data_IF_319147475470
#
_entry.id   IF_319147475470
#
_cell.length_a   1.000
_cell.length_b   1.000
_cell.length_c   1.000
_cell.angle_alpha   90.00
_cell.angle_beta   90.00
_cell.angle_gamma   90.00
#
_symmetry.space_group_name_H-M   'P 1'
#
loop_
_entity.id
_entity.type
_entity.pdbx_description
1 polymer ?
#
# COMPACT_ATOMS: atom_id res chain seq x y z
N UNK A 1 35.28 10.14 21.67
CA UNK A 1 35.18 10.62 20.02
C UNK A 1 34.19 10.49 19.93
N UNK A 2 33.55 11.98 19.09
CA UNK A 2 32.11 11.85 18.26
C UNK A 2 31.68 11.16 17.65
N UNK A 3 30.85 10.33 17.95
CA UNK A 3 29.39 9.66 17.07
C UNK A 3 28.45 9.64 15.70
N UNK A 4 29.03 11.31 15.82
CA UNK A 4 27.86 12.20 14.56
C UNK A 4 28.29 11.47 12.85
N UNK A 5 29.30 10.83 12.75
CA UNK A 5 29.45 10.25 11.52
C UNK A 5 29.32 8.89 11.50
N UNK A 6 28.39 7.71 12.21
CA UNK A 6 28.30 6.80 12.09
C UNK A 6 26.73 6.66 11.16
N UNK A 7 26.77 6.23 10.88
CA UNK A 7 25.39 5.81 9.18
C UNK A 7 24.15 4.68 10.14
N UNK A 8 23.64 5.21 10.46
CA UNK A 8 22.51 4.15 11.51
C UNK A 8 22.64 2.17 10.57
N UNK A 9 22.40 1.79 11.58
CA UNK A 9 22.28 0.36 10.51
C UNK A 9 20.63 0.01 10.18
N UNK A 10 20.08 -1.27 9.22
CA UNK A 10 18.79 -1.02 9.36
C UNK A 10 17.94 -1.22 10.66
N UNK A 11 18.81 -1.88 11.81
CA UNK A 11 17.85 -2.21 12.71
C UNK A 11 17.99 -1.23 13.75
N UNK A 12 18.78 -0.04 13.44
CA UNK A 12 18.60 0.86 14.51
C UNK A 12 17.37 2.12 13.75
N UNK A 13 17.58 2.21 12.28
CA UNK A 13 16.45 2.85 11.37
C UNK A 13 15.01 2.60 12.00
N UNK A 14 15.07 1.16 11.82
CA UNK A 14 13.68 0.13 12.35
C UNK A 14 13.07 0.86 13.36
N UNK A 15 13.58 0.60 14.68
CA UNK A 15 13.72 1.03 15.79
C UNK A 15 13.21 2.64 16.41
N UNK A 16 13.24 3.08 15.51
CA UNK A 16 12.65 4.64 15.14
C UNK A 16 11.51 5.00 15.33
N UNK A 17 10.65 5.39 16.30
CA UNK A 17 9.51 6.11 15.76
C UNK A 17 8.76 6.85 14.85
N UNK A 18 8.45 6.41 13.63
CA UNK A 18 8.80 7.32 11.96
C UNK A 18 7.31 7.95 12.24
N UNK A 19 7.31 8.77 11.78
CA UNK A 19 5.95 9.36 10.97
C UNK A 19 5.83 8.99 9.11
N UNK A 20 5.29 8.60 8.96
CA UNK A 20 5.31 8.80 7.11
C UNK A 20 4.04 9.40 6.83
N UNK A 21 4.02 10.37 6.06
CA UNK A 21 3.14 11.51 5.57
C UNK A 21 3.08 11.88 3.90
N UNK A 22 3.37 10.46 3.18
CA UNK A 22 2.91 10.63 2.04
C UNK A 22 3.21 9.00 1.44
N UNK A 23 2.38 8.30 1.62
CA UNK A 23 2.30 6.97 0.73
C UNK A 23 0.92 6.68 0.27
N UNK A 24 1.43 6.27 -1.14
CA UNK A 24 0.43 5.68 -1.54
C UNK A 24 -0.74 4.24 -1.73
N UNK A 25 -1.84 4.25 -1.05
CA UNK A 25 -2.34 2.75 -0.80
C UNK A 25 -2.16 1.88 -2.10
N UNK A 26 -2.39 2.46 -2.83
CA UNK A 26 -2.65 2.11 -4.51
C UNK A 26 -0.65 1.40 -5.00
N UNK A 27 0.28 2.35 -4.56
CA UNK A 27 1.33 2.17 -4.30
C UNK A 27 1.89 0.88 -3.61
N UNK A 28 1.37 0.37 -2.60
CA UNK A 28 2.30 -0.30 -1.32
C UNK A 28 1.87 -2.19 -1.41
N UNK A 29 1.01 -2.28 -2.13
CA UNK A 29 0.29 -3.40 -1.96
C UNK A 29 1.64 -4.58 -1.78
N UNK A 30 1.32 -5.77 -1.50
CA UNK A 30 2.32 -6.90 -1.41
C UNK A 30 2.09 -7.74 -2.41
N UNK A 31 3.19 -8.08 -3.83
CA UNK A 31 2.78 -8.66 -4.57
C UNK A 31 1.84 -10.01 -4.76
N UNK A 32 2.15 -11.34 -3.84
CA UNK A 32 1.07 -12.03 -3.14
C UNK A 32 0.36 -12.11 -3.52
N UNK A 33 -0.61 -10.38 -2.40
CA UNK A 33 -1.63 -10.35 -2.69
C UNK A 33 -2.13 -10.11 -3.59
N UNK A 34 -1.46 -9.35 -4.58
CA UNK A 34 -1.80 -9.09 -6.30
C UNK A 34 -2.43 -10.25 -6.98
N UNK A 35 -1.38 -11.05 -6.75
CA UNK A 35 -1.55 -12.35 -7.21
C UNK A 35 -2.73 -13.13 -7.01
N UNK A 36 -2.97 -13.40 -5.80
CA UNK A 36 -4.19 -13.73 -5.27
C UNK A 36 -5.36 -13.58 -5.75
N UNK A 37 -5.25 -12.14 -5.59
CA UNK A 37 -7.13 -10.90 -5.71
C UNK A 37 -7.24 -11.27 -7.41
N UNK A 38 -5.90 -10.97 -8.25
CA UNK A 38 -5.97 -11.22 -9.74
C UNK A 38 -6.51 -12.45 -10.60
N UNK A 39 -5.81 -13.90 -9.73
CA UNK A 39 -6.54 -15.35 -10.04
C UNK A 39 -8.09 -15.24 -9.79
N UNK A 40 -8.81 -14.74 -8.83
CA UNK A 40 -9.79 -14.84 -8.17
C UNK A 40 -11.11 -13.99 -9.25
N UNK A 41 -10.17 -13.29 -9.46
CA UNK A 41 -10.84 -12.14 -10.37
C UNK A 41 -10.79 -12.09 -12.07
N UNK A 42 -9.53 -12.69 -12.67
CA UNK A 42 -9.44 -13.28 -13.61
C UNK A 42 -8.78 -11.92 -14.23
N UNK A 43 -8.19 -11.65 -13.69
CA UNK A 43 -7.20 -10.16 -14.42
C UNK A 43 -5.66 -10.75 -14.24
N UNK A 44 -5.24 -10.77 -15.78
CA UNK A 44 -4.14 -10.73 -15.89
C UNK A 44 -2.89 -10.10 -15.71
N UNK A 45 -1.85 -10.77 -15.37
CA UNK A 45 -0.67 -10.52 -14.47
C UNK A 45 0.78 -10.41 -15.38
N UNK A 46 1.72 -9.62 -15.54
CA UNK A 46 2.78 -9.72 -16.63
C UNK A 46 3.81 -11.48 -15.76
N UNK A 47 3.56 -11.57 -14.56
CA UNK A 47 3.89 -12.71 -13.72
C UNK A 47 2.90 -13.81 -12.83
N UNK A 48 2.82 -14.29 -12.58
CA UNK A 48 2.35 -14.77 -11.02
C UNK A 48 2.75 -15.64 -9.95
N UNK A 49 4.72 -14.91 -10.44
CA UNK A 49 5.36 -15.44 -9.05
C UNK A 49 5.65 -14.43 -8.24
N UNK A 50 5.92 -14.17 -7.34
CA UNK A 50 5.72 -13.19 -6.21
C UNK A 50 7.20 -12.26 -6.52
N UNK A 51 8.14 -12.74 -6.50
CA UNK A 51 8.85 -12.04 -6.67
C UNK A 51 9.84 -12.13 -8.05
N UNK A 52 9.33 -12.21 -9.09
CA UNK A 52 9.19 -11.80 -10.55
C UNK A 52 8.61 -10.83 -10.63
N UNK A 53 6.99 -10.91 -10.04
CA UNK A 53 6.48 -9.88 -10.40
C UNK A 53 6.60 -8.35 -9.63
N UNK A 54 7.60 -8.30 -8.17
CA UNK A 54 8.26 -7.60 -7.82
C UNK A 54 8.83 -6.80 -8.29
N UNK A 55 9.69 -7.42 -8.86
CA UNK A 55 11.15 -7.11 -9.61
C UNK A 55 10.55 -6.15 -10.60
N UNK A 56 9.31 -6.87 -11.86
CA UNK A 56 8.84 -5.99 -12.84
C UNK A 56 7.83 -4.73 -11.83
N UNK A 57 7.63 -4.80 -11.05
CA UNK A 57 6.91 -3.44 -10.53
C UNK A 57 8.23 -2.70 -10.28
N UNK A 58 9.38 -2.77 -9.88
CA UNK A 58 10.39 -1.97 -9.57
C UNK A 58 11.33 -1.49 -10.95
N UNK A 59 10.92 -2.47 -11.94
CA UNK A 59 12.04 -2.31 -13.07
C UNK A 59 11.31 -1.12 -13.97
N UNK A 60 9.65 -1.45 -14.13
CA UNK A 60 8.56 -0.64 -14.23
C UNK A 60 8.75 1.18 -13.63
N UNK A 61 9.20 1.39 -12.56
CA UNK A 61 9.04 2.45 -11.69
C UNK A 61 10.76 3.36 -12.02
N UNK A 62 11.60 2.38 -11.79
CA UNK A 62 12.74 2.61 -12.48
C UNK A 62 13.26 3.07 -13.79
N UNK A 63 12.39 3.25 -14.64
CA UNK A 63 12.74 3.01 -16.07
C UNK A 63 12.80 4.34 -16.81
N UNK A 64 12.36 5.57 -16.00
CA UNK A 64 12.68 6.98 -15.95
C UNK A 64 11.49 7.53 -17.38
N UNK A 65 10.28 6.41 -17.21
CA UNK A 65 9.13 6.93 -18.59
C UNK A 65 8.06 6.89 -17.35
N UNK A 66 7.32 8.06 -17.82
CA UNK A 66 6.39 7.93 -16.79
C UNK A 66 5.02 7.38 -17.41
N UNK A 67 4.97 6.97 -18.63
CA UNK A 67 3.62 5.50 -19.15
C UNK A 67 4.09 4.48 -18.57
N UNK A 68 5.42 3.66 -18.72
CA UNK A 68 5.65 2.51 -17.83
C UNK A 68 5.22 2.49 -16.26
N UNK A 69 5.83 3.92 -15.74
CA UNK A 69 5.30 3.82 -14.44
C UNK A 69 4.00 3.85 -13.67
N UNK A 70 3.09 4.41 -15.14
CA UNK A 70 1.75 4.47 -14.69
C UNK A 70 1.04 3.35 -15.16
N UNK A 71 1.71 2.05 -16.00
CA UNK A 71 1.01 1.14 -16.65
C UNK A 71 0.98 -0.15 -14.83
N UNK A 72 1.69 0.37 -14.39
CA UNK A 72 1.78 -0.48 -12.90
C UNK A 72 0.85 -0.47 -11.95
N UNK A 73 0.01 0.96 -12.33
CA UNK A 73 -1.06 1.07 -11.06
C UNK A 73 -2.56 0.43 -12.02
N UNK A 74 -2.21 0.57 -13.19
CA UNK A 74 -3.43 -0.84 -13.43
C UNK A 74 -3.49 -2.03 -13.21
N UNK A 75 -2.42 -2.84 -12.55
CA UNK A 75 -2.76 -3.98 -11.80
C UNK A 75 -2.86 -3.25 -10.00
N UNK A 76 -3.16 -2.74 -9.56
CA UNK A 76 -2.80 -2.58 -8.51
C UNK A 76 -4.00 -1.91 -8.26
N UNK A 77 -4.80 -0.86 -9.05
CA UNK A 77 -6.23 -0.52 -9.39
C UNK A 77 -7.49 -1.41 -9.33
N UNK A 78 -6.89 -2.59 -10.44
CA UNK A 78 -7.74 -3.83 -10.99
C UNK A 78 -7.98 -4.72 -9.74
N UNK A 79 -7.13 -4.72 -8.85
CA UNK A 79 -7.02 -5.65 -7.49
C UNK A 79 -7.90 -4.83 -6.72
N UNK A 80 -8.53 -3.84 -6.38
CA UNK A 80 -8.85 -3.05 -5.31
C UNK A 80 -10.33 -2.98 -5.86
N UNK A 81 -11.31 -3.31 -6.31
CA UNK A 81 -12.22 -2.92 -7.12
C UNK A 81 -13.33 -3.39 -5.98
N UNK A 82 -13.11 -4.61 -5.11
CA UNK A 82 -13.89 -4.75 -4.27
C UNK A 82 -13.50 -4.81 -2.82
N UNK A 83 -15.10 -4.66 -1.92
CA UNK A 83 -14.46 -4.21 -0.64
C UNK A 83 -13.58 -5.27 -0.07
N UNK A 84 -13.69 -6.78 0.01
CA UNK A 84 -12.75 -7.26 0.75
C UNK A 84 -11.51 -7.01 0.11
N UNK A 85 -11.02 -6.59 -1.06
CA UNK A 85 -10.00 -6.68 -1.48
C UNK A 85 -9.07 -5.52 -0.65
N UNK A 86 -9.55 -4.43 -0.94
CA UNK A 86 -9.69 -2.99 -0.53
C UNK A 86 -9.45 -3.01 1.36
N UNK A 87 -10.28 -3.66 2.12
CA UNK A 87 -10.17 -3.97 3.47
C UNK A 87 -8.68 -4.79 3.74
N UNK A 88 -8.45 -6.03 3.01
CA UNK A 88 -7.44 -6.70 2.80
C UNK A 88 -5.79 -5.98 2.61
N UNK A 89 -6.07 -5.52 1.44
CA UNK A 89 -4.90 -4.10 1.41
C UNK A 89 -4.39 -2.96 2.12
N UNK A 90 -5.50 -2.80 2.46
CA UNK A 90 -5.55 -1.19 3.75
C UNK A 90 -5.04 -2.01 5.06
N UNK A 91 -5.27 -3.32 5.31
CA UNK A 91 -4.81 -3.94 6.57
C UNK A 91 -3.33 -4.38 6.45
N UNK A 92 -2.90 -4.89 5.34
CA UNK A 92 -1.84 -4.96 4.90
C UNK A 92 -0.53 -3.94 5.21
N UNK A 93 -1.12 -2.80 4.52
CA UNK A 93 -0.98 -1.60 4.66
C UNK A 93 -0.39 -1.34 6.05
N UNK A 94 -1.31 -1.07 6.79
CA UNK A 94 -1.14 -0.85 8.25
C UNK A 94 -0.13 -1.71 8.95
N UNK A 95 -0.11 -3.07 8.65
CA UNK A 95 0.84 -4.02 9.67
C UNK A 95 1.77 -4.23 8.63
N UNK A 96 2.27 -3.33 7.58
CA UNK A 96 3.90 -3.35 7.33
C UNK A 96 4.68 -2.33 7.84
N UNK A 97 3.76 -0.93 7.94
CA UNK A 97 4.36 0.31 8.35
C UNK A 97 4.55 0.06 9.68
N UNK A 98 3.55 -0.41 10.55
CA UNK A 98 4.00 -1.06 11.67
C UNK A 98 5.31 -1.81 12.29
N UNK A 99 5.67 -2.62 11.69
CA UNK A 99 6.53 -3.48 11.41
C UNK A 99 7.91 -2.90 11.25
N UNK A 100 7.58 -1.80 10.36
CA UNK A 100 8.49 -1.11 9.91
C UNK A 100 8.84 0.23 10.92
N UNK A 101 8.32 -0.07 11.99
CA UNK A 101 8.47 1.14 13.30
C UNK A 101 7.54 2.57 12.63
N UNK A 102 7.13 2.29 11.88
CA UNK A 102 6.44 4.00 11.41
C UNK A 102 5.16 3.57 12.66
N UNK A 103 4.86 4.68 13.34
CA UNK A 103 3.99 4.88 14.14
C UNK A 103 3.05 6.14 14.22
N UNK A 104 2.90 6.57 13.29
CA UNK A 104 1.76 7.15 12.63
C UNK A 104 2.00 7.71 11.25
N UNK A 105 0.97 7.48 10.53
CA UNK A 105 1.02 7.03 8.85
C UNK A 105 -0.07 8.02 8.33
N UNK A 106 0.25 8.86 7.50
CA UNK A 106 -1.25 9.55 6.89
C UNK A 106 -0.87 8.98 5.39
N UNK A 107 -1.32 7.76 5.20
CA UNK A 107 -1.86 6.75 3.93
C UNK A 107 -2.82 7.92 2.69
N UNK A 108 -2.04 7.70 1.51
CA UNK A 108 -2.91 8.40 0.34
C UNK A 108 -3.76 7.43 -0.32
N UNK A 109 -5.06 7.71 -0.62
CA UNK A 109 -5.77 7.74 -2.02
C UNK A 109 -6.94 8.06 -2.71
N UNK A 110 -7.15 8.19 -4.00
CA UNK A 110 -7.69 8.49 -4.85
C UNK A 110 -9.22 7.59 -5.20
N UNK A 111 -10.22 8.01 -4.16
CA UNK A 111 -11.30 6.79 -4.18
C UNK A 111 -12.22 6.75 -5.24
N UNK A 112 -12.03 7.81 -6.30
CA UNK A 112 -12.77 7.21 -7.78
C UNK A 112 -11.78 6.21 -8.33
N UNK A 113 -10.52 5.78 -8.60
CA UNK A 113 -10.52 4.92 -8.89
C UNK A 113 -10.70 3.63 -8.45
N UNK A 114 -11.59 3.58 -7.33
CA UNK A 114 -11.73 2.21 -6.68
C UNK A 114 -13.34 1.78 -7.09
N UNK A 115 -14.24 2.32 -7.85
CA UNK A 115 -15.66 2.42 -8.42
C UNK A 115 -15.48 1.95 -10.05
N UNK A 116 -14.43 1.71 -10.78
CA UNK A 116 -15.08 1.03 -11.82
C UNK A 116 -15.66 0.22 -11.76
N UNK A 117 -15.82 -1.09 -10.82
CA UNK A 117 -16.84 -2.16 -10.82
C UNK A 117 -18.44 -1.82 -9.76
N UNK A 118 -18.37 -0.37 -9.58
CA UNK A 118 -19.52 -0.65 -9.10
C UNK A 118 -20.06 -0.29 -7.62
N UNK A 119 -18.61 0.08 -6.92
CA UNK A 119 -18.43 0.79 -5.78
C UNK A 119 -19.21 2.29 -5.34
N UNK A 120 -19.36 2.85 -4.70
CA UNK A 120 -19.45 4.22 -4.39
C UNK A 120 -18.62 4.74 -3.89
N UNK A 121 -18.14 6.12 -3.88
CA UNK A 121 -17.11 6.38 -3.46
C UNK A 121 -17.33 6.49 -1.57
N UNK A 122 -18.15 6.59 -0.72
CA UNK A 122 -18.34 6.15 0.37
C UNK A 122 -18.06 4.96 0.52
N UNK A 123 -18.35 4.04 -0.19
CA UNK A 123 -18.37 2.31 0.23
C UNK A 123 -16.80 2.32 0.00
N UNK A 124 -15.67 2.86 -0.84
CA UNK A 124 -14.36 2.70 -0.84
C UNK A 124 -14.06 2.98 0.36
N UNK A 125 -14.44 4.43 0.40
CA UNK A 125 -13.58 4.97 1.97
C UNK A 125 -14.00 4.42 2.75
N UNK A 126 -15.27 3.72 3.05
CA UNK A 126 -15.55 2.99 4.29
C UNK A 126 -14.54 1.59 4.19
N UNK A 127 -14.33 0.80 3.28
CA UNK A 127 -13.60 0.04 3.34
C UNK A 127 -12.12 -0.05 3.58
N UNK A 128 -11.06 1.17 3.05
CA UNK A 128 -9.94 1.62 3.59
C UNK A 128 -9.79 1.94 4.77
N UNK A 129 -10.89 2.73 5.53
CA UNK A 129 -10.64 2.66 6.66
C UNK A 129 -10.89 1.63 7.57
N UNK A 130 -11.92 0.37 7.49
CA UNK A 130 -12.04 -0.80 8.26
C UNK A 130 -10.84 -1.63 7.78
N UNK A 131 -9.90 -1.37 6.90
CA UNK A 131 -9.07 -2.24 6.70
C UNK A 131 -7.91 -1.78 7.61
N UNK A 132 -7.59 -0.29 7.55
CA UNK A 132 -6.81 0.51 8.86
C UNK A 132 -7.23 0.00 10.24
N UNK A 133 -8.31 0.08 10.21
CA UNK A 133 -8.96 -0.26 11.69
C UNK A 133 -8.28 -2.07 12.14
N UNK A 134 -8.56 -2.54 11.40
CA UNK A 134 -8.26 -4.32 11.13
C UNK A 134 -6.43 -3.98 11.39
N UNK A 135 -6.01 -3.93 10.70
CA UNK A 135 -4.50 -3.50 10.61
C UNK A 135 -3.71 -3.08 11.78
N UNK A 136 -4.79 -1.88 12.53
CA UNK A 136 -4.09 -1.25 13.65
C UNK A 136 -3.59 -2.13 14.75
N UNK A 137 -5.52 -3.13 14.71
CA UNK A 137 -5.43 -4.25 16.16
C UNK A 137 -4.48 -5.31 15.98
N UNK A 138 -4.41 -5.52 14.56
CA UNK A 138 -3.41 -7.19 14.29
C UNK A 138 -1.94 -6.75 14.47
N UNK A 139 -1.72 -5.41 14.30
CA UNK A 139 -0.58 -4.86 14.48
C UNK A 139 0.53 -4.31 15.85
N UNK A 140 -0.91 -4.64 16.43
CA UNK A 140 -0.94 -3.99 18.32
C UNK A 140 -0.79 -6.17 18.75
N UNK A 141 -1.24 -6.71 17.91
CA UNK A 141 -1.10 -7.76 18.56
C UNK A 141 0.32 -8.57 18.59
N UNK A 142 0.74 -8.05 17.81
CA UNK A 142 2.53 -8.23 17.51
C UNK A 142 2.91 -7.63 17.78
N UNK A 143 2.63 -6.56 18.84
CA UNK A 143 3.84 -5.64 19.82
C UNK A 143 4.04 -4.34 19.26
N UNK A 144 3.48 -4.48 18.00
CA UNK A 144 3.59 -2.84 17.34
C UNK A 144 2.72 -1.77 17.11
N UNK A 145 2.64 -0.81 17.75
CA UNK A 145 1.73 0.83 17.91
C UNK A 145 2.00 1.49 16.76
N UNK A 146 0.50 1.75 15.55
CA UNK A 146 0.39 3.03 14.67
C UNK A 146 -0.67 3.30 14.96
N UNK A 147 -0.84 4.48 14.80
CA UNK A 147 -2.07 5.38 13.79
C UNK A 147 -2.41 5.78 12.52
N UNK A 148 -3.23 4.93 11.83
CA UNK A 148 -2.90 5.18 10.36
C UNK A 148 -4.33 6.16 10.03
N UNK A 149 -4.59 6.95 9.00
CA UNK A 149 -5.46 7.81 8.49
C UNK A 149 -5.08 7.94 7.13
N UNK A 150 -6.33 8.28 6.53
CA UNK A 150 -6.81 8.33 5.36
C UNK A 150 -6.54 10.21 4.84
N UNK A 151 -5.73 10.22 3.69
CA UNK A 151 -5.52 11.46 3.03
C UNK A 151 -6.31 11.51 1.62
N UNK A 152 -7.61 11.89 1.28
CA UNK A 152 -8.85 11.91 0.48
C UNK A 152 -7.72 12.51 -0.88
N UNK A 153 -7.15 11.75 -2.16
CA UNK A 153 -6.82 12.38 -3.18
C UNK A 153 -7.89 13.25 -3.78
N UNK A 154 -7.52 14.09 -4.66
CA UNK A 154 -8.57 13.98 -6.28
C UNK A 154 -7.57 13.98 -7.42
N UNK A 155 -8.15 13.37 -8.11
CA UNK A 155 -6.98 13.12 -9.73
C UNK A 155 -7.12 14.24 -10.55
N UNK A 156 -6.32 14.84 -10.86
CA UNK A 156 -6.16 16.09 -11.68
C UNK A 156 -6.72 15.84 -12.88
N UNK A 157 -6.74 14.44 -13.84
CA UNK A 157 -7.03 13.71 -14.91
C UNK A 157 -8.65 13.97 -15.16
N UNK A 158 -9.59 14.25 -14.47
CA UNK A 158 -11.00 14.46 -14.64
C UNK A 158 -11.55 15.30 -15.38
#
# INVERSE_FOLDING_TARGET
MSTLNKIPTPDQIKRLPKALLHDHLDGGLRPQTIIDIAKEIGHELPSYDATELAEWFRASCDSGSLVRYLETFAHTVAVMQRTEDIVRVARECAIDLARDGVVYAEVRMAPELLTEKGLTLSSAIEAILEGFRVGEVDAKSEGNIIRVTLLLCGMRQN
#
